data_IF_609710536239
#
_entry.id   IF_609710536239
#
_cell.length_a   1.000
_cell.length_b   1.000
_cell.length_c   1.000
_cell.angle_alpha   90.00
_cell.angle_beta   90.00
_cell.angle_gamma   90.00
#
_symmetry.space_group_name_H-M   'P 1'
#
loop_
_entity.id
_entity.type
_entity.pdbx_description
1 polymer ?
#
# COMPACT_ATOMS: atom_id res chain seq x y z
N UNK A 1 21.24 13.20 -21.45
CA UNK A 1 21.19 14.07 -20.28
C UNK A 1 22.10 13.29 -18.99
N UNK A 2 23.34 13.98 -18.92
CA UNK A 2 24.10 13.41 -18.02
C UNK A 2 23.61 14.12 -16.80
N UNK A 3 23.73 13.43 -15.88
CA UNK A 3 23.40 13.89 -14.31
C UNK A 3 24.32 14.30 -13.53
N UNK A 4 23.63 15.77 -12.78
CA UNK A 4 24.86 16.50 -12.33
C UNK A 4 25.11 16.25 -10.53
N UNK A 5 25.90 16.34 -10.01
CA UNK A 5 26.57 15.82 -8.83
C UNK A 5 25.40 15.78 -7.69
N UNK A 6 24.54 17.11 -7.84
CA UNK A 6 23.38 17.78 -6.85
C UNK A 6 22.38 16.27 -7.12
N UNK A 7 22.06 15.53 -8.82
CA UNK A 7 21.16 14.77 -9.09
C UNK A 7 21.65 13.24 -7.95
N UNK A 8 22.99 12.80 -8.10
CA UNK A 8 23.11 12.20 -7.50
C UNK A 8 23.13 11.96 -5.79
N UNK A 9 23.70 13.41 -5.34
CA UNK A 9 23.50 13.38 -4.01
C UNK A 9 22.17 13.35 -3.79
N UNK A 10 21.48 13.71 -4.11
CA UNK A 10 19.48 13.28 -3.73
C UNK A 10 19.15 11.48 -3.63
N UNK A 11 19.82 11.39 -4.64
CA UNK A 11 19.38 9.59 -4.97
C UNK A 11 20.30 9.02 -3.72
N UNK A 12 21.39 9.18 -3.42
CA UNK A 12 22.09 8.80 -2.64
C UNK A 12 21.65 8.94 -1.32
N UNK A 13 21.44 10.55 -0.73
CA UNK A 13 20.31 10.57 -0.13
C UNK A 13 19.46 10.00 0.59
N UNK A 14 18.16 10.00 -0.61
CA UNK A 14 16.78 9.23 -0.38
C UNK A 14 17.37 7.69 -0.07
N UNK A 15 18.47 6.83 -0.75
CA UNK A 15 18.19 5.48 -0.17
C UNK A 15 19.08 5.45 1.54
N UNK A 16 19.63 6.32 1.49
CA UNK A 16 20.29 6.42 2.90
C UNK A 16 19.13 6.54 3.94
N UNK A 17 17.92 7.25 3.60
CA UNK A 17 17.09 7.42 4.34
C UNK A 17 16.06 6.07 4.85
N UNK A 18 16.11 5.78 3.64
CA UNK A 18 15.21 4.80 2.97
C UNK A 18 15.71 3.82 4.00
N UNK A 19 16.75 3.46 3.58
CA UNK A 19 17.04 2.17 4.52
C UNK A 19 17.56 2.32 5.75
N UNK A 20 17.98 3.73 6.24
CA UNK A 20 17.62 4.37 7.72
C UNK A 20 16.84 3.79 8.44
N UNK A 21 15.41 4.12 7.85
CA UNK A 21 14.30 3.70 8.58
C UNK A 21 14.01 2.15 8.49
N UNK A 22 14.47 1.62 7.68
CA UNK A 22 14.30 0.22 8.22
C UNK A 22 15.27 -0.31 8.92
N UNK A 23 16.11 0.07 9.34
CA UNK A 23 16.91 -0.44 10.12
C UNK A 23 16.80 0.07 11.31
N UNK A 24 16.21 1.35 11.76
CA UNK A 24 15.23 2.11 12.85
C UNK A 24 14.49 0.73 13.58
N UNK A 25 13.43 0.60 12.42
CA UNK A 25 12.46 0.10 13.20
C UNK A 25 12.55 -1.41 13.09
N UNK A 26 13.88 -1.98 12.42
CA UNK A 26 14.14 -3.48 12.31
C UNK A 26 14.24 -3.79 13.80
N UNK A 27 14.21 -4.00 15.25
CA UNK A 27 14.36 -4.56 16.28
C UNK A 27 12.71 -4.87 16.75
N UNK A 28 11.79 -3.61 15.93
CA UNK A 28 10.79 -3.30 16.72
C UNK A 28 9.65 -4.45 15.86
N UNK A 29 10.16 -4.58 14.37
CA UNK A 29 9.30 -5.64 13.49
C UNK A 29 9.81 -7.26 13.68
N UNK A 30 11.15 -7.63 14.46
CA UNK A 30 12.16 -9.00 14.50
C UNK A 30 10.71 -9.35 16.19
N UNK A 31 10.12 -8.29 16.89
CA UNK A 31 9.43 -9.10 17.93
C UNK A 31 8.28 -10.21 17.87
N UNK A 32 8.06 -10.37 16.92
CA UNK A 32 6.89 -10.78 16.43
C UNK A 32 6.08 -11.22 15.27
N UNK A 33 5.40 -11.82 14.60
CA UNK A 33 4.45 -11.93 13.32
C UNK A 33 3.11 -10.58 13.04
N UNK A 34 2.93 -10.57 14.47
CA UNK A 34 1.47 -9.21 14.35
C UNK A 34 2.58 -7.65 14.45
N UNK A 35 3.64 -7.83 15.09
CA UNK A 35 4.76 -6.39 14.58
C UNK A 35 4.99 -5.93 13.61
N UNK A 36 5.65 -7.42 12.98
CA UNK A 36 5.85 -7.43 11.47
C UNK A 36 5.17 -6.91 10.84
N UNK A 37 4.01 -7.72 10.66
CA UNK A 37 2.62 -7.48 9.26
C UNK A 37 1.77 -6.41 9.96
N UNK A 38 1.69 -5.80 10.91
CA UNK A 38 0.58 -5.08 11.54
C UNK A 38 1.03 -4.03 12.47
N UNK A 39 2.28 -3.77 12.86
CA UNK A 39 2.73 -3.40 13.60
C UNK A 39 1.82 -2.94 15.26
N UNK A 40 1.64 -4.05 15.80
CA UNK A 40 0.59 -4.61 16.84
C UNK A 40 -0.35 -3.98 16.62
N UNK A 41 -0.74 -3.18 15.94
CA UNK A 41 -2.73 -2.69 15.19
C UNK A 41 -2.74 -1.63 16.12
N UNK A 42 -1.16 -0.32 16.46
CA UNK A 42 -0.83 0.35 16.79
C UNK A 42 -0.58 1.59 16.10
N UNK A 43 -1.00 1.46 14.82
CA UNK A 43 -0.68 2.74 13.85
C UNK A 43 -1.69 3.59 13.66
N UNK A 44 -1.00 4.93 14.42
CA UNK A 44 -1.92 6.01 14.06
C UNK A 44 -2.96 5.93 12.75
N UNK A 45 -3.79 6.28 12.29
CA UNK A 45 -4.99 6.21 11.38
C UNK A 45 -4.05 6.91 10.02
N UNK A 46 -4.12 8.05 10.36
CA UNK A 46 -2.99 8.72 9.56
C UNK A 46 -1.88 8.10 8.68
N UNK A 47 -0.95 7.42 9.48
CA UNK A 47 0.05 6.81 9.01
C UNK A 47 -0.53 5.86 8.14
N UNK A 48 -1.26 4.63 8.71
CA UNK A 48 -2.10 3.97 7.89
C UNK A 48 -2.60 4.34 6.75
N UNK A 49 -2.98 5.53 6.45
CA UNK A 49 -3.65 6.17 5.44
C UNK A 49 -2.84 6.35 4.27
N UNK A 50 -1.64 7.35 4.75
CA UNK A 50 -0.92 8.16 4.15
C UNK A 50 -0.41 6.50 3.25
N UNK A 51 0.43 5.72 4.21
CA UNK A 51 0.76 4.67 3.57
C UNK A 51 -0.12 3.52 2.59
N UNK A 52 -1.13 3.51 2.61
CA UNK A 52 -2.36 3.12 1.77
C UNK A 52 -2.27 3.64 0.56
N UNK A 53 -2.41 5.04 0.63
CA UNK A 53 -1.99 5.85 -0.86
C UNK A 53 -0.89 6.02 -1.49
N UNK A 54 0.70 5.82 -0.62
CA UNK A 54 1.75 5.35 -1.26
C UNK A 54 2.02 4.14 -1.93
N UNK A 55 1.19 2.86 -0.90
CA UNK A 55 1.30 1.54 -1.76
C UNK A 55 0.41 1.79 -3.22
N UNK A 56 -0.68 2.08 -3.35
CA UNK A 56 -1.44 2.86 -4.83
C UNK A 56 -0.84 3.22 -5.62
N UNK A 57 0.42 4.46 -5.27
CA UNK A 57 0.96 5.55 -6.17
C UNK A 57 2.37 4.79 -6.08
N UNK A 58 2.28 4.50 -7.07
CA UNK A 58 3.61 3.41 -8.00
C UNK A 58 4.00 4.06 -8.96
N UNK A 59 5.12 4.20 -9.49
CA UNK A 59 6.38 5.28 -10.02
C UNK A 59 5.46 4.14 -11.93
N UNK A 60 4.78 3.96 -11.90
CA UNK A 60 3.81 3.58 -13.41
C UNK A 60 2.55 4.48 -13.33
N UNK A 61 2.43 5.01 -12.26
CA UNK A 61 0.53 5.54 -11.67
C UNK A 61 0.49 7.03 -12.87
N UNK A 62 1.52 7.90 -12.40
CA UNK A 62 1.71 9.39 -13.05
C UNK A 62 1.86 9.11 -14.61
N UNK A 63 2.25 8.22 -15.21
CA UNK A 63 2.63 7.80 -16.77
C UNK A 63 1.48 7.22 -17.19
N UNK A 64 0.70 6.62 -16.57
CA UNK A 64 -0.54 6.18 -16.54
C UNK A 64 -2.17 7.21 -16.78
N UNK A 65 -1.79 8.12 -15.62
CA UNK A 65 -2.64 9.24 -15.45
C UNK A 65 -2.07 10.27 -16.52
N UNK A 66 -1.08 10.56 -17.02
CA UNK A 66 -0.97 11.70 -18.16
C UNK A 66 -0.90 10.95 -19.44
N UNK A 67 -1.19 10.07 -19.59
CA UNK A 67 -1.21 9.08 -20.61
C UNK A 67 -2.89 9.10 -21.03
N UNK A 68 -3.60 8.85 -19.95
CA UNK A 68 -5.45 8.90 -19.56
C UNK A 68 -5.77 10.62 -20.29
N UNK A 69 -5.15 11.66 -19.34
CA UNK A 69 -5.52 12.87 -19.58
C UNK A 69 -4.76 13.78 -21.00
N UNK A 70 -4.10 12.91 -21.60
CA UNK A 70 -3.40 13.62 -23.24
C UNK A 70 -3.78 13.22 -24.16
N UNK A 71 -4.42 11.57 -24.04
CA UNK A 71 -5.80 11.00 -24.77
C UNK A 71 -7.12 11.86 -24.70
N UNK A 72 -7.87 11.88 -23.20
CA UNK A 72 -9.37 12.24 -23.16
C UNK A 72 -9.18 13.15 -22.38
N UNK A 73 -8.15 14.33 -22.38
CA UNK A 73 -8.18 15.61 -21.62
C UNK A 73 -8.63 15.58 -20.33
N UNK A 74 -9.14 16.22 -19.72
CA UNK A 74 -9.11 16.59 -18.31
C UNK A 74 -10.28 15.52 -17.83
N UNK A 75 -11.70 14.98 -18.70
CA UNK A 75 -12.24 14.35 -18.69
C UNK A 75 -12.08 12.66 -18.25
N UNK A 76 -10.60 12.58 -19.25
CA UNK A 76 -9.72 11.33 -18.41
C UNK A 76 -9.36 10.37 -17.00
N UNK A 77 -9.64 11.72 -16.08
CA UNK A 77 -9.54 11.61 -14.87
C UNK A 77 -10.51 10.73 -13.90
N UNK A 78 -12.26 11.18 -14.67
CA UNK A 78 -12.94 10.64 -14.05
C UNK A 78 -12.62 8.73 -13.92
N UNK A 79 -12.14 7.91 -14.98
CA UNK A 79 -11.40 6.77 -15.10
C UNK A 79 -10.70 6.70 -13.85
N UNK A 80 -10.03 7.33 -13.56
CA UNK A 80 -8.97 6.83 -11.85
C UNK A 80 -10.01 7.21 -10.87
N UNK A 81 -10.58 8.43 -10.57
CA UNK A 81 -11.73 8.61 -9.63
C UNK A 81 -12.69 8.07 -9.55
N UNK A 82 -13.29 7.29 -10.26
CA UNK A 82 -14.04 6.08 -10.25
C UNK A 82 -13.85 4.76 -8.86
N UNK A 83 -12.75 4.90 -8.70
CA UNK A 83 -12.35 3.74 -7.93
C UNK A 83 -12.38 4.08 -6.50
N UNK A 84 -12.31 5.69 -6.56
CA UNK A 84 -12.19 6.43 -4.78
C UNK A 84 -13.90 5.73 -4.19
N UNK A 85 -14.81 5.87 -5.53
CA UNK A 85 -16.44 5.39 -4.99
C UNK A 85 -16.34 3.74 -4.27
N UNK A 86 -15.87 3.05 -5.09
CA UNK A 86 -15.52 1.76 -4.96
C UNK A 86 -14.71 1.67 -3.38
N UNK A 87 -13.91 2.15 -3.34
CA UNK A 87 -12.96 2.54 -1.86
C UNK A 87 -13.92 2.87 -1.24
N UNK A 88 -14.65 3.81 -1.21
CA UNK A 88 -15.49 4.05 -0.10
C UNK A 88 -16.57 3.40 0.46
N UNK A 89 -17.22 2.79 -0.51
CA UNK A 89 -18.16 1.25 -0.46
C UNK A 89 -17.33 0.28 0.49
N UNK A 90 -16.19 -0.08 -0.38
CA UNK A 90 -16.16 -1.21 0.08
C UNK A 90 -15.65 -1.06 1.94
N UNK A 91 -15.38 0.22 2.27
CA UNK A 91 -14.41 0.53 3.96
C UNK A 91 -16.20 0.44 4.62
N UNK A 92 -17.20 1.10 4.41
CA UNK A 92 -18.71 0.91 5.10
C UNK A 92 -19.11 -0.60 4.86
N UNK A 93 -18.95 -1.79 4.11
CA UNK A 93 -19.45 -3.08 4.24
C UNK A 93 -18.57 -3.90 4.59
N UNK A 94 -17.28 -3.83 4.55
CA UNK A 94 -15.97 -4.40 4.77
C UNK A 94 -15.55 -4.43 5.74
N UNK A 95 -14.74 -3.59 5.85
CA UNK A 95 -13.82 -2.92 7.13
C UNK A 95 -14.45 -3.34 8.48
N UNK A 96 -15.47 -3.11 8.94
CA UNK A 96 -16.10 -4.38 10.14
C UNK A 96 -16.39 -5.77 10.16
N UNK A 97 -16.17 -6.42 9.27
CA UNK A 97 -16.07 -7.53 8.73
C UNK A 97 -14.37 -8.01 8.52
N UNK A 98 -13.58 -7.08 8.11
CA UNK A 98 -12.11 -7.54 7.95
C UNK A 98 -11.64 -7.15 9.76
N UNK A 99 -12.27 -6.35 10.37
CA UNK A 99 -11.71 -6.11 11.91
C UNK A 99 -12.19 -7.00 12.92
N UNK A 100 -13.28 -8.03 12.40
CA UNK A 100 -13.40 -8.95 13.20
C UNK A 100 -13.18 -10.06 12.66
N UNK A 101 -12.39 -10.26 11.58
CA UNK A 101 -11.89 -11.97 11.39
C UNK A 101 -10.58 -11.99 11.92
N UNK A 102 -10.03 -10.93 12.09
CA UNK A 102 -8.94 -11.17 12.99
C UNK A 102 -7.95 -11.46 12.15
N UNK A 103 -7.68 -11.66 10.88
CA UNK A 103 -6.66 -12.30 10.10
C UNK A 103 -5.57 -11.11 9.57
N UNK A 104 -4.59 -11.96 9.41
CA UNK A 104 -3.02 -11.58 9.21
C UNK A 104 -2.72 -11.32 7.41
N UNK A 105 -3.31 -12.37 7.06
CA UNK A 105 -3.52 -12.38 5.21
C UNK A 105 -4.52 -12.98 4.96
N UNK A 106 -4.61 -11.93 3.35
CA UNK A 106 -5.71 -12.10 2.42
C UNK A 106 -6.23 -13.76 2.43
N UNK A 107 -4.79 -14.28 2.08
CA UNK A 107 -4.75 -16.37 1.92
C UNK A 107 -5.91 -16.70 3.52
N UNK A 108 -5.38 -16.44 4.80
CA UNK A 108 -5.99 -16.68 6.09
C UNK A 108 -7.66 -16.51 5.42
N UNK A 109 -7.83 -15.23 5.22
CA UNK A 109 -9.22 -15.25 4.71
C UNK A 109 -9.93 -16.09 4.20
N UNK A 110 -9.44 -16.08 2.74
CA UNK A 110 -9.88 -17.34 1.72
C UNK A 110 -9.93 -18.61 2.16
N UNK A 111 -8.95 -19.05 3.06
CA UNK A 111 -9.03 -20.05 3.74
C UNK A 111 -10.04 -20.57 4.93
N UNK A 112 -10.22 -19.47 5.56
CA UNK A 112 -11.85 -19.48 6.46
C UNK A 112 -13.09 -19.31 5.82
N UNK A 113 -13.05 -18.57 4.46
CA UNK A 113 -14.68 -18.48 3.95
C UNK A 113 -14.54 -19.47 2.72
N UNK A 114 -13.62 -20.66 2.53
CA UNK A 114 -13.80 -21.37 0.97
C UNK A 114 -13.52 -22.63 1.53
N UNK A 115 -12.77 -22.78 2.66
CA UNK A 115 -12.00 -23.72 2.99
C UNK A 115 -11.56 -25.14 1.98
N UNK A 116 -10.37 -25.89 2.52
CA UNK A 116 -9.90 -27.16 1.50
C UNK A 116 -8.75 -26.60 1.06
N UNK A 117 -7.93 -27.70 0.44
CA UNK A 117 -6.71 -27.87 0.22
C UNK A 117 -6.90 -26.94 -1.12
N UNK A 118 -7.63 -26.27 -1.79
CA UNK A 118 -6.97 -25.30 -2.58
C UNK A 118 -6.99 -24.66 -2.05
N UNK A 119 -8.21 -23.81 -1.27
CA UNK A 119 -8.09 -22.89 -0.73
C UNK A 119 -6.71 -22.19 0.22
N UNK A 120 -5.60 -23.91 0.82
CA UNK A 120 -4.30 -23.36 1.42
C UNK A 120 -3.24 -23.40 0.92
N UNK A 121 -3.34 -23.88 -0.71
CA UNK A 121 -2.60 -23.67 -1.42
C UNK A 121 -2.01 -22.45 -1.96
N UNK A 122 -3.42 -21.48 -2.08
CA UNK A 122 -3.11 -19.81 -2.69
C UNK A 122 -2.28 -19.25 -1.96
#
# INVERSE_FOLDING_TARGET
MELTTIDWAVILGYFAIALGVGLYFRRRAGKSMTEYFISGRALPWWVAGTSMVATTFAADTPLAVQGLVAEHGLAGNWFWWAFALGGMITVFLYARLWRRAEVLTDVELVELRYGGRPAAFL
#
